data_IF_700829111915
#
_entry.id   IF_700829111915
#
_cell.length_a   1.000
_cell.length_b   1.000
_cell.length_c   1.000
_cell.angle_alpha   90.00
_cell.angle_beta   90.00
_cell.angle_gamma   90.00
#
_symmetry.space_group_name_H-M   'P 1'
#
loop_
_entity.id
_entity.type
_entity.pdbx_description
1 polymer ?
#
# COMPACT_ATOMS: atom_id res chain seq x y z
N UNK A 1 7.46 -5.60 19.34
CA UNK A 1 6.41 -4.64 19.96
C UNK A 1 6.45 -2.98 20.31
N UNK A 2 7.53 -2.75 19.93
CA UNK A 2 8.13 -0.69 19.68
C UNK A 2 7.65 -0.35 18.92
N UNK A 3 7.39 -0.95 17.52
CA UNK A 3 7.06 -0.56 16.70
C UNK A 3 5.54 -0.17 16.86
N UNK A 4 4.90 -0.45 17.25
CA UNK A 4 3.34 -0.03 17.13
C UNK A 4 2.86 1.25 18.09
N UNK A 5 3.95 1.32 18.99
CA UNK A 5 3.92 2.51 19.89
C UNK A 5 4.44 4.14 19.33
N UNK A 6 5.09 3.61 18.87
CA UNK A 6 6.08 4.38 18.11
C UNK A 6 4.79 5.05 16.72
N UNK A 7 4.68 4.23 16.34
CA UNK A 7 3.93 4.74 14.72
C UNK A 7 2.57 5.22 15.68
N UNK A 8 2.09 4.69 16.54
CA UNK A 8 0.23 5.60 17.06
C UNK A 8 0.63 6.92 17.56
N UNK A 9 1.69 7.65 17.73
CA UNK A 9 1.64 8.88 17.94
C UNK A 9 1.92 9.59 16.52
N UNK A 10 2.47 8.69 15.19
CA UNK A 10 2.32 9.30 14.24
C UNK A 10 0.46 8.96 13.24
N UNK A 11 -0.22 8.37 14.00
CA UNK A 11 -1.64 8.39 14.02
C UNK A 11 -2.32 9.76 14.37
N UNK A 12 -1.85 9.79 16.03
CA UNK A 12 -2.64 11.36 16.42
C UNK A 12 -2.90 12.41 15.88
N UNK A 13 -1.61 12.73 15.25
CA UNK A 13 -0.94 14.27 14.08
C UNK A 13 -2.14 14.40 13.41
N UNK A 14 -2.50 13.46 12.54
CA UNK A 14 -3.17 13.76 11.14
C UNK A 14 -4.95 13.70 11.58
N UNK A 15 -5.12 12.58 13.10
CA UNK A 15 -6.14 12.68 13.63
C UNK A 15 -7.11 13.77 14.29
N UNK A 16 -5.69 14.36 15.02
CA UNK A 16 -6.16 15.75 14.99
C UNK A 16 -6.55 16.94 14.31
N UNK A 17 -6.16 16.51 13.28
CA UNK A 17 -6.19 17.63 12.33
C UNK A 17 -7.35 17.46 11.35
N UNK A 18 -8.20 16.08 11.60
CA UNK A 18 -9.22 15.72 11.14
C UNK A 18 -8.97 15.32 9.39
N UNK A 19 -7.68 14.79 9.34
CA UNK A 19 -7.39 14.30 7.76
C UNK A 19 -7.88 12.59 8.17
N UNK A 20 -8.61 11.95 7.09
CA UNK A 20 -8.69 10.88 6.86
C UNK A 20 -7.37 9.89 6.61
N UNK A 21 -6.92 9.01 7.05
CA UNK A 21 -6.17 8.12 7.03
C UNK A 21 -6.16 6.60 7.10
N UNK A 22 -5.00 6.48 6.28
CA UNK A 22 -4.94 4.48 6.68
C UNK A 22 -3.58 4.30 6.65
N UNK A 23 -3.36 3.23 8.10
CA UNK A 23 -1.86 3.07 7.89
C UNK A 23 -2.26 1.01 8.20
N UNK A 24 -1.40 0.55 7.26
CA UNK A 24 -1.04 -1.07 7.37
C UNK A 24 0.52 -1.14 7.86
N UNK A 25 0.75 -1.76 8.99
CA UNK A 25 2.09 -2.04 8.89
C UNK A 25 2.90 -0.81 9.37
N UNK A 26 3.85 -0.83 8.44
CA UNK A 26 4.79 0.78 7.64
C UNK A 26 4.19 1.50 6.99
N UNK A 27 3.60 0.93 6.06
CA UNK A 27 2.47 1.61 5.41
C UNK A 27 1.69 2.52 5.74
N UNK A 28 1.85 4.26 5.56
CA UNK A 28 0.90 5.01 5.67
C UNK A 28 0.51 6.26 4.46
N UNK A 29 -0.89 5.93 4.58
CA UNK A 29 -1.18 6.78 3.75
C UNK A 29 -2.38 7.69 3.84
N UNK A 30 -2.71 8.96 3.78
CA UNK A 30 -2.79 10.40 4.33
C UNK A 30 -3.79 10.66 3.23
N UNK A 31 -5.33 10.70 3.40
CA UNK A 31 -6.28 11.58 2.04
C UNK A 31 -6.38 12.83 2.35
N UNK A 32 -6.15 13.68 1.86
CA UNK A 32 -6.30 15.53 2.13
C UNK A 32 -7.08 15.93 0.86
N UNK A 33 -7.80 16.91 1.65
CA UNK A 33 -9.16 17.72 0.55
C UNK A 33 -8.37 18.73 -0.43
N UNK A 34 -7.13 19.05 -0.78
CA UNK A 34 -6.25 19.82 -1.67
C UNK A 34 -4.78 19.29 -1.58
N UNK A 35 -4.09 19.31 -2.68
CA UNK A 35 -2.86 18.65 -2.94
C UNK A 35 -1.67 20.07 -2.16
N UNK A 36 -2.41 21.45 -1.96
CA UNK A 36 -1.52 22.30 -0.86
C UNK A 36 -1.82 21.85 0.28
N UNK A 37 -2.79 20.99 0.79
CA UNK A 37 -3.13 20.49 2.20
C UNK A 37 -2.01 19.64 2.45
N UNK A 38 -1.82 18.79 1.40
CA UNK A 38 -1.25 17.29 1.66
C UNK A 38 0.90 17.57 1.60
N UNK A 39 0.86 18.67 0.68
CA UNK A 39 2.12 19.20 0.81
C UNK A 39 2.49 20.07 2.03
N UNK A 40 1.85 20.44 2.39
CA UNK A 40 1.83 21.08 4.11
C UNK A 40 1.67 19.74 5.20
N UNK A 41 0.86 18.85 4.96
CA UNK A 41 1.18 17.74 6.03
C UNK A 41 2.44 17.08 5.86
N UNK A 42 3.17 16.65 4.62
CA UNK A 42 4.33 15.90 4.36
C UNK A 42 5.54 16.37 5.09
N UNK A 43 5.55 18.25 4.71
CA UNK A 43 6.40 19.06 4.77
C UNK A 43 6.59 18.88 6.86
N UNK A 44 5.27 18.98 7.74
CA UNK A 44 5.44 18.88 9.08
C UNK A 44 5.66 17.43 9.30
N UNK A 45 5.16 16.28 8.83
CA UNK A 45 5.42 14.95 9.12
C UNK A 45 6.69 14.56 9.00
N UNK A 46 7.44 15.18 7.78
CA UNK A 46 9.03 14.22 7.74
C UNK A 46 9.90 15.07 9.44
N UNK A 47 9.93 16.26 9.47
CA UNK A 47 10.72 16.80 10.32
C UNK A 47 10.17 15.67 12.06
N UNK A 48 9.06 16.01 12.25
CA UNK A 48 8.46 15.07 13.04
C UNK A 48 8.71 13.83 13.22
N UNK A 49 9.24 12.89 12.48
CA UNK A 49 9.49 11.69 12.24
C UNK A 49 11.27 11.77 12.47
N UNK A 50 11.39 12.71 12.05
CA UNK A 50 13.67 12.61 12.14
C UNK A 50 13.62 13.15 13.55
N UNK A 51 12.73 14.42 14.17
CA UNK A 51 13.21 14.32 15.57
C UNK A 51 12.50 13.25 16.86
N UNK A 52 11.22 12.95 16.98
CA UNK A 52 10.73 12.10 17.64
C UNK A 52 11.25 10.51 17.75
N UNK A 53 11.26 10.17 16.29
CA UNK A 53 11.04 8.69 16.14
C UNK A 53 13.04 8.78 15.97
N UNK A 54 13.73 9.40 15.88
CA UNK A 54 14.98 9.62 15.32
C UNK A 54 15.66 8.80 13.95
N UNK A 55 14.21 8.17 13.47
CA UNK A 55 14.19 7.41 12.09
C UNK A 55 14.76 8.11 11.15
N UNK A 56 16.07 7.91 10.19
CA UNK A 56 16.54 8.16 8.96
C UNK A 56 14.93 8.05 7.68
N UNK A 57 14.01 9.06 7.25
CA UNK A 57 13.33 8.60 6.29
C UNK A 57 14.08 8.71 5.84
N UNK A 58 13.70 8.48 4.76
CA UNK A 58 14.39 8.38 2.87
C UNK A 58 13.54 9.15 2.29
N UNK A 59 13.43 10.32 1.75
CA UNK A 59 12.90 11.60 1.72
C UNK A 59 12.46 11.22 -0.12
N UNK A 60 12.99 10.70 -0.81
CA UNK A 60 12.69 9.97 -2.24
C UNK A 60 10.97 9.23 -2.02
N UNK A 61 10.86 8.05 -0.66
CA UNK A 61 9.84 7.66 -0.73
C UNK A 61 8.58 7.98 -0.25
N UNK A 62 8.23 9.61 0.28
CA UNK A 62 6.78 10.12 0.61
C UNK A 62 7.26 10.99 -0.55
N UNK A 63 6.00 11.09 -1.41
CA UNK A 63 4.83 11.86 -2.04
C UNK A 63 3.82 12.03 -2.30
N UNK A 64 3.22 13.38 -3.03
CA UNK A 64 2.27 14.02 -2.46
C UNK A 64 1.73 13.52 -4.53
N UNK A 65 0.66 12.73 -4.67
CA UNK A 65 0.19 11.76 -5.67
C UNK A 65 -1.43 11.87 -5.84
N UNK A 66 -2.20 12.32 -6.78
CA UNK A 66 -3.58 11.83 -7.06
C UNK A 66 -3.82 10.50 -6.28
N UNK A 67 -5.15 10.20 -5.64
CA UNK A 67 -5.88 8.78 -5.12
C UNK A 67 -5.25 7.72 -6.40
N UNK A 68 -5.86 8.08 -7.26
CA UNK A 68 -5.97 7.06 -8.87
C UNK A 68 -4.07 6.45 -8.97
N UNK A 69 -3.20 7.37 -8.43
CA UNK A 69 -2.00 6.95 -8.72
C UNK A 69 -1.31 6.26 -7.36
N UNK A 70 -1.26 6.19 -6.19
CA UNK A 70 -1.31 5.66 -5.26
C UNK A 70 -1.40 4.42 -5.23
N UNK A 71 -0.32 3.66 -5.06
CA UNK A 71 -0.39 2.26 -4.69
C UNK A 71 -0.74 1.59 -3.51
N UNK A 72 -1.73 1.23 -2.66
CA UNK A 72 -1.55 0.88 -1.63
C UNK A 72 -2.16 -0.55 -1.61
N UNK A 73 -1.39 -1.82 -0.83
CA UNK A 73 -1.19 -2.95 -0.38
C UNK A 73 -1.88 -3.64 -2.00
N UNK A 74 -1.04 -3.24 -2.87
CA UNK A 74 -1.49 -3.85 -4.16
C UNK A 74 -2.84 -3.75 -4.87
N UNK A 75 -3.62 -2.87 -4.02
CA UNK A 75 -4.55 -1.55 -4.96
C UNK A 75 -4.56 -0.44 -4.98
N UNK A 76 -5.54 0.17 -6.26
CA UNK A 76 -5.12 1.48 -6.51
C UNK A 76 -6.75 1.99 -5.77
N UNK A 77 -6.67 3.17 -5.92
CA UNK A 77 -8.32 3.88 -5.45
C UNK A 77 -8.29 4.63 -6.67
N UNK A 78 -9.60 4.62 -7.32
CA UNK A 78 -10.06 5.09 -8.28
C UNK A 78 -11.27 5.67 -7.44
N UNK A 79 -11.98 6.99 -8.15
CA UNK A 79 -13.63 7.76 -8.32
C UNK A 79 -14.40 7.48 -9.63
N UNK A 80 -15.05 7.01 -9.34
CA UNK A 80 -16.37 6.89 -10.64
C UNK A 80 -17.44 6.99 -9.77
N UNK A 81 -18.35 7.92 -10.54
CA UNK A 81 -19.90 7.98 -10.33
C UNK A 81 -19.60 8.52 -9.07
N UNK A 82 -18.67 9.60 -8.59
CA UNK A 82 -18.70 9.99 -7.00
C UNK A 82 -18.50 8.72 -5.78
N UNK A 83 -18.37 7.83 -6.03
CA UNK A 83 -18.09 6.80 -5.38
C UNK A 83 -16.42 6.65 -5.56
N UNK A 84 -16.19 5.77 -4.47
CA UNK A 84 -14.67 5.56 -4.27
C UNK A 84 -14.77 3.92 -4.54
N UNK A 85 -13.91 4.16 -5.66
CA UNK A 85 -13.66 2.41 -6.00
C UNK A 85 -12.37 1.67 -5.74
N UNK A 86 -11.80 0.63 -5.82
CA UNK A 86 -10.70 -0.42 -5.43
C UNK A 86 -10.61 -0.83 -6.65
N UNK A 87 -9.95 -0.75 -7.34
CA UNK A 87 -8.78 -1.62 -8.58
C UNK A 87 -7.64 -2.84 -8.34
N UNK A 88 -7.96 -3.56 -8.64
CA UNK A 88 -5.91 -4.19 -8.17
C UNK A 88 -5.14 -3.54 -9.52
N UNK A 89 -3.65 -3.28 -8.40
CA UNK A 89 -2.53 -2.97 -9.37
C UNK A 89 -2.39 -3.32 -10.37
N UNK A 90 -1.81 -3.12 -11.76
CA UNK A 90 -1.80 -3.73 -12.95
C UNK A 90 -0.15 -4.87 -12.78
N UNK A 91 0.40 -4.26 -11.52
CA UNK A 91 1.83 -5.30 -11.46
C UNK A 91 1.07 -6.44 -10.50
N UNK A 92 0.16 -6.48 -9.71
CA UNK A 92 -0.33 -7.60 -9.17
C UNK A 92 -0.66 -8.63 -9.71
N UNK A 93 -1.84 -8.51 -10.43
CA UNK A 93 -2.28 -8.95 -11.67
C UNK A 93 -0.86 -9.48 -12.51
N UNK A 94 0.35 -8.96 -12.65
CA UNK A 94 1.62 -9.05 -13.48
C UNK A 94 2.36 -10.69 -12.71
N UNK A 95 2.09 -9.70 -11.42
CA UNK A 95 2.88 -10.61 -10.26
C UNK A 95 1.83 -12.36 -10.13
N UNK A 96 0.55 -12.13 -9.95
CA UNK A 96 -0.30 -13.49 -9.83
C UNK A 96 -0.15 -13.96 -11.41
N UNK A 97 0.02 -14.02 -12.55
CA UNK A 97 -0.11 -14.28 -13.96
C UNK A 97 1.05 -14.87 -14.12
N UNK A 98 2.21 -14.52 -13.82
CA UNK A 98 3.46 -15.01 -13.64
C UNK A 98 3.80 -16.35 -13.06
N UNK A 99 3.66 -16.14 -11.66
CA UNK A 99 3.43 -17.02 -10.91
C UNK A 99 2.28 -18.57 -11.12
N UNK A 100 1.14 -17.96 -12.12
CA UNK A 100 0.48 -19.64 -12.75
C UNK A 100 1.29 -19.95 -13.62
N UNK A 101 1.40 -18.92 -14.36
CA UNK A 101 2.90 -19.69 -15.82
C UNK A 101 3.76 -20.40 -15.02
N UNK A 102 4.46 -19.69 -13.77
CA UNK A 102 5.57 -20.42 -13.34
C UNK A 102 4.81 -22.12 -13.12
N UNK A 103 3.87 -22.42 -12.27
CA UNK A 103 2.97 -23.57 -11.73
C UNK A 103 2.80 -24.25 -12.97
N UNK A 104 2.14 -23.82 -14.12
CA UNK A 104 1.86 -24.55 -15.32
C UNK A 104 3.09 -24.75 -16.32
N UNK A 105 4.32 -23.92 -16.14
CA UNK A 105 5.16 -24.19 -17.07
C UNK A 105 5.45 -26.04 -17.79
N UNK A 106 4.92 -26.18 -18.34
CA UNK A 106 5.32 -27.67 -18.98
C UNK A 106 7.22 -28.18 -18.60
N UNK A 107 8.18 -27.38 -18.08
CA UNK A 107 9.44 -27.69 -17.65
C UNK A 107 9.49 -28.38 -16.59
N UNK A 108 8.38 -28.05 -16.14
CA UNK A 108 8.40 -28.99 -14.40
C UNK A 108 7.47 -30.53 -14.34
N UNK A 109 8.15 -31.16 -14.50
CA UNK A 109 8.21 -32.45 -14.08
C UNK A 109 7.35 -32.77 -13.38
N UNK A 110 6.04 -32.17 -12.71
CA UNK A 110 4.99 -32.51 -11.90
C UNK A 110 3.97 -33.38 -12.74
N UNK A 111 3.36 -34.65 -11.96
CA UNK A 111 2.28 -35.04 -12.05
C UNK A 111 1.12 -33.86 -12.44
N UNK A 112 -0.13 -34.50 -13.38
CA UNK A 112 -1.49 -33.78 -13.30
C UNK A 112 -2.23 -33.53 -12.14
N UNK A 113 -2.04 -34.30 -10.95
CA UNK A 113 -2.86 -34.44 -9.81
C UNK A 113 -2.30 -33.24 -8.58
N UNK A 114 -0.50 -33.78 -8.78
CA UNK A 114 0.17 -32.43 -7.74
C UNK A 114 0.13 -30.73 -8.74
N UNK A 115 -0.22 -30.94 -9.91
CA UNK A 115 -0.53 -29.37 -10.57
C UNK A 115 -2.01 -29.06 -10.11
N UNK A 116 -3.24 -29.78 -10.00
CA UNK A 116 -4.37 -29.60 -9.70
C UNK A 116 -4.15 -28.70 -8.19
N UNK A 117 -3.71 -29.74 -7.24
CA UNK A 117 -3.78 -29.64 -5.53
C UNK A 117 -3.04 -28.45 -5.20
N UNK A 118 -1.84 -27.78 -6.67
CA UNK A 118 -1.09 -26.81 -6.58
C UNK A 118 -1.96 -25.42 -6.71
N UNK A 119 -2.89 -25.77 -7.77
CA UNK A 119 -3.50 -24.32 -8.32
C UNK A 119 -4.79 -24.48 -6.38
N UNK A 120 -5.35 -25.47 -6.46
CA UNK A 120 -6.12 -25.23 -5.11
C UNK A 120 -5.57 -24.34 -3.96
N UNK A 121 -4.50 -24.20 -3.55
CA UNK A 121 -3.89 -23.84 -2.64
C UNK A 121 -3.38 -22.53 -3.11
N UNK A 122 -3.69 -22.02 -4.30
CA UNK A 122 -3.38 -20.54 -4.48
C UNK A 122 -4.73 -20.04 -4.26
N UNK A 123 -5.00 -19.29 -3.28
CA UNK A 123 -6.27 -18.81 -3.35
C UNK A 123 -6.08 -17.60 -4.32
N UNK A 124 -7.40 -17.29 -5.37
CA UNK A 124 -7.22 -16.19 -6.24
C UNK A 124 -7.84 -15.12 -5.41
N UNK A 125 -7.32 -14.28 -4.32
CA UNK A 125 -7.57 -13.30 -3.98
C UNK A 125 -6.60 -13.19 -2.76
#
# INVERSE_FOLDING_TARGET
MLSNIILNELGKEPEKRGHLFVRYADDLVIFCKSRRSAQRTLDNLLPFIETKLFLKVNKEKPHVAYIRDIKFLSYIFGRSNGKCQFYIHGDSIKKMKSKIRGLTSRNNGWGYEYRKQRLIWYPLF
#
